data_IF_354998890878
#
_entry.id   IF_354998890878
#
_cell.length_a   1.000
_cell.length_b   1.000
_cell.length_c   1.000
_cell.angle_alpha   90.00
_cell.angle_beta   90.00
_cell.angle_gamma   90.00
#
_symmetry.space_group_name_H-M   'P 1'
#
loop_
_entity.id
_entity.type
_entity.pdbx_description
1 polymer ?
#
# COMPACT_ATOMS: atom_id res chain seq x y z
N UNK A 1 -1.15 22.14 -30.09
CA UNK A 1 -1.73 21.45 -31.30
C UNK A 1 -0.57 20.81 -31.83
N UNK A 2 0.22 19.79 -31.16
CA UNK A 2 1.55 19.09 -32.16
C UNK A 2 1.04 17.78 -32.23
N UNK A 3 0.10 17.41 -33.38
CA UNK A 3 0.54 16.49 -34.26
C UNK A 3 0.91 15.13 -33.83
N UNK A 4 -0.58 14.63 -33.31
CA UNK A 4 -0.52 13.31 -32.96
C UNK A 4 -0.44 12.47 -34.55
N UNK A 5 0.25 12.17 -35.63
CA UNK A 5 0.63 12.00 -36.61
C UNK A 5 0.80 10.60 -36.57
N UNK A 6 0.12 9.41 -36.97
CA UNK A 6 0.37 8.01 -37.58
C UNK A 6 1.60 7.24 -37.05
N UNK A 7 1.34 6.93 -35.56
CA UNK A 7 2.54 5.54 -35.71
C UNK A 7 1.80 4.21 -36.53
N UNK A 8 3.30 4.04 -36.95
CA UNK A 8 3.00 2.98 -38.35
C UNK A 8 2.73 1.80 -37.03
N UNK A 9 2.20 0.70 -37.66
CA UNK A 9 1.68 -0.66 -36.98
C UNK A 9 2.38 -1.14 -36.70
N UNK A 10 3.30 -1.27 -37.57
CA UNK A 10 4.63 -1.73 -37.20
C UNK A 10 5.70 -1.42 -36.33
N UNK A 11 4.95 0.27 -36.12
CA UNK A 11 6.15 0.83 -34.77
C UNK A 11 5.19 1.01 -33.71
N UNK A 12 4.39 1.05 -33.33
CA UNK A 12 3.27 -0.01 -32.24
C UNK A 12 3.23 -1.69 -32.43
N UNK A 13 3.54 -2.27 -32.95
CA UNK A 13 3.92 -3.24 -32.87
C UNK A 13 5.43 -3.47 -32.30
N UNK A 14 6.41 -2.58 -32.68
CA UNK A 14 8.04 -2.85 -32.02
C UNK A 14 7.81 -2.17 -30.58
N UNK A 15 7.15 -1.17 -30.77
CA UNK A 15 6.99 -0.57 -29.39
C UNK A 15 6.00 -1.58 -28.23
N UNK A 16 5.23 -2.07 -28.67
CA UNK A 16 4.68 -2.71 -27.75
C UNK A 16 5.61 -4.12 -27.87
N UNK A 17 6.11 -4.72 -28.57
CA UNK A 17 7.08 -6.37 -28.90
C UNK A 17 8.05 -5.53 -27.52
N UNK A 18 8.84 -4.39 -27.81
CA UNK A 18 10.01 -4.25 -27.19
C UNK A 18 9.68 -4.39 -25.29
N UNK A 19 8.24 -2.89 -25.22
CA UNK A 19 7.85 -3.00 -24.03
C UNK A 19 7.33 -4.34 -23.35
N UNK A 20 6.83 -5.14 -23.99
CA UNK A 20 6.34 -6.48 -23.15
C UNK A 20 7.07 -7.59 -23.53
N UNK A 21 7.64 -7.55 -24.50
CA UNK A 21 8.70 -8.88 -24.53
C UNK A 21 10.25 -9.17 -23.85
N UNK A 22 10.51 -7.68 -23.57
CA UNK A 22 11.75 -7.53 -23.22
C UNK A 22 11.35 -7.52 -21.73
N UNK A 23 9.99 -7.07 -21.00
CA UNK A 23 9.83 -6.60 -19.63
C UNK A 23 8.93 -8.31 -19.20
N UNK A 24 8.80 -9.44 -20.36
CA UNK A 24 8.29 -10.38 -20.09
C UNK A 24 9.50 -11.54 -19.33
N UNK A 25 9.39 -12.14 -18.52
CA UNK A 25 9.97 -13.29 -17.92
C UNK A 25 10.37 -14.36 -18.50
N UNK A 26 9.40 -14.55 -19.94
CA UNK A 26 9.45 -15.18 -20.96
C UNK A 26 11.49 -15.35 -21.60
N UNK A 27 11.51 -13.94 -21.66
CA UNK A 27 12.50 -13.82 -21.97
C UNK A 27 13.69 -14.39 -20.34
N UNK A 28 13.81 -14.58 -19.37
CA UNK A 28 14.74 -14.78 -17.86
C UNK A 28 14.87 -16.22 -18.64
N UNK A 29 14.17 -17.35 -19.08
CA UNK A 29 13.83 -18.73 -19.88
C UNK A 29 15.08 -18.52 -21.03
N UNK A 30 14.97 -18.01 -21.95
CA UNK A 30 15.34 -17.89 -23.16
C UNK A 30 16.46 -18.88 -23.45
N UNK A 31 17.37 -18.80 -22.90
CA UNK A 31 18.81 -19.73 -22.78
C UNK A 31 18.82 -21.11 -22.29
N UNK A 32 17.61 -21.49 -21.80
CA UNK A 32 16.88 -22.64 -21.56
C UNK A 32 16.39 -23.59 -22.43
N UNK A 33 15.32 -22.41 -22.74
CA UNK A 33 14.61 -23.09 -24.36
C UNK A 33 15.29 -23.41 -25.56
N UNK A 34 16.71 -22.42 -25.54
CA UNK A 34 17.52 -22.88 -26.53
C UNK A 34 18.69 -24.10 -26.40
N UNK A 35 18.43 -24.42 -25.29
CA UNK A 35 19.49 -25.56 -24.46
C UNK A 35 18.58 -26.69 -24.87
N UNK A 36 17.34 -26.63 -24.65
CA UNK A 36 16.21 -28.08 -24.47
C UNK A 36 16.19 -27.78 -26.08
N UNK A 37 16.43 -26.94 -27.55
CA UNK A 37 16.01 -27.27 -28.45
C UNK A 37 17.30 -27.79 -29.11
N UNK A 38 18.43 -27.50 -28.46
CA UNK A 38 19.56 -28.09 -28.79
C UNK A 38 19.20 -29.62 -28.60
N UNK A 39 19.55 -29.81 -27.39
CA UNK A 39 19.27 -31.12 -26.89
C UNK A 39 18.11 -32.10 -27.69
N UNK A 40 17.40 -31.02 -28.04
CA UNK A 40 16.31 -32.22 -28.67
C UNK A 40 16.64 -32.55 -31.00
N UNK A 41 17.58 -31.72 -31.23
CA UNK A 41 18.29 -31.23 -32.29
C UNK A 41 19.53 -32.66 -32.37
N UNK A 42 20.09 -32.63 -30.69
CA UNK A 42 21.04 -33.60 -30.79
C UNK A 42 20.30 -35.14 -30.75
N UNK A 43 19.17 -35.37 -30.10
CA UNK A 43 18.43 -36.54 -29.82
C UNK A 43 17.79 -36.90 -31.21
N UNK A 44 17.25 -35.95 -32.31
CA UNK A 44 16.81 -35.98 -33.65
C UNK A 44 17.88 -36.83 -34.09
N UNK A 45 19.15 -36.20 -34.38
CA UNK A 45 20.17 -36.72 -35.16
C UNK A 45 20.57 -38.48 -34.56
N UNK A 46 20.78 -38.28 -33.15
CA UNK A 46 21.34 -39.50 -33.03
C UNK A 46 20.26 -40.70 -33.23
N UNK A 47 19.00 -40.46 -33.44
CA UNK A 47 17.92 -41.32 -33.41
C UNK A 47 17.52 -41.34 -35.42
N UNK A 48 18.51 -40.43 -35.93
CA UNK A 48 18.27 -40.55 -37.64
C UNK A 48 19.27 -41.51 -38.08
N UNK A 49 20.80 -40.77 -37.54
CA UNK A 49 21.62 -41.69 -37.88
C UNK A 49 22.33 -42.87 -37.06
N UNK A 50 22.02 -43.28 -35.79
CA UNK A 50 22.76 -43.87 -35.01
C UNK A 50 21.54 -45.12 -34.75
N UNK A 51 20.62 -44.99 -34.12
CA UNK A 51 20.06 -45.65 -33.41
C UNK A 51 18.41 -45.43 -33.29
N UNK A 52 17.25 -45.56 -33.11
CA UNK A 52 15.80 -45.24 -32.60
C UNK A 52 16.06 -45.51 -31.06
N UNK A 53 15.96 -44.70 -30.37
CA UNK A 53 15.80 -44.71 -28.91
C UNK A 53 14.72 -44.22 -28.75
N UNK A 54 13.40 -44.78 -29.37
CA UNK A 54 11.94 -44.32 -29.09
C UNK A 54 11.52 -44.77 -27.88
N UNK A 55 10.64 -44.12 -26.67
CA UNK A 55 10.13 -44.47 -25.58
C UNK A 55 8.77 -44.47 -25.78
N UNK A 56 8.42 -45.62 -24.70
CA UNK A 56 6.60 -45.40 -24.89
C UNK A 56 6.28 -43.96 -24.04
N UNK A 57 4.93 -43.64 -25.06
CA UNK A 57 4.29 -42.59 -24.92
C UNK A 57 3.21 -41.67 -23.41
N UNK A 58 3.25 -42.92 -23.29
CA UNK A 58 1.97 -43.11 -22.04
C UNK A 58 2.51 -42.60 -21.31
N UNK A 59 3.26 -43.30 -20.65
CA UNK A 59 4.39 -42.38 -19.19
C UNK A 59 4.42 -40.85 -19.14
N UNK A 60 4.70 -40.52 -20.49
CA UNK A 60 5.06 -39.11 -20.52
C UNK A 60 4.15 -38.46 -20.34
N UNK A 61 3.42 -38.70 -21.25
CA UNK A 61 1.58 -37.88 -21.57
C UNK A 61 1.39 -37.97 -20.21
N UNK A 62 0.99 -39.03 -19.14
CA UNK A 62 0.64 -38.98 -18.15
C UNK A 62 1.53 -38.07 -16.89
N UNK A 63 2.21 -37.47 -17.21
CA UNK A 63 3.52 -36.38 -16.45
C UNK A 63 3.20 -35.79 -16.88
N UNK A 64 3.39 -35.13 -18.38
CA UNK A 64 3.17 -33.88 -18.88
C UNK A 64 1.36 -33.47 -18.57
N UNK A 65 0.33 -33.94 -18.21
CA UNK A 65 -0.70 -33.61 -17.58
C UNK A 65 -0.99 -33.50 -16.19
N UNK A 66 0.06 -34.12 -15.49
CA UNK A 66 0.68 -33.78 -14.07
C UNK A 66 1.18 -32.63 -13.58
N UNK A 67 2.10 -32.47 -14.66
CA UNK A 67 2.89 -31.51 -14.50
C UNK A 67 2.12 -29.55 -14.76
N UNK A 68 1.45 -29.59 -15.73
CA UNK A 68 0.19 -29.09 -16.28
C UNK A 68 -0.72 -28.30 -15.29
N UNK A 69 -1.14 -29.54 -14.91
CA UNK A 69 -2.02 -29.87 -13.23
C UNK A 69 -1.27 -28.79 -11.82
N UNK A 70 -0.06 -29.23 -11.72
CA UNK A 70 0.60 -28.93 -10.69
C UNK A 70 1.53 -27.18 -10.88
N UNK A 71 1.82 -27.48 -12.52
CA UNK A 71 2.01 -25.39 -12.40
C UNK A 71 0.95 -24.63 -12.36
N UNK A 72 -0.47 -24.84 -12.59
CA UNK A 72 -1.67 -24.17 -12.84
C UNK A 72 -1.42 -24.05 -11.13
N UNK A 73 -1.92 -24.47 -10.35
CA UNK A 73 -1.97 -24.84 -8.73
C UNK A 73 -0.95 -23.64 -8.33
N UNK A 74 0.19 -24.18 -8.60
CA UNK A 74 1.59 -23.11 -8.07
C UNK A 74 0.78 -21.33 -8.46
N UNK A 75 0.74 -21.16 -10.06
CA UNK A 75 0.28 -20.32 -10.31
C UNK A 75 -1.02 -19.36 -9.78
N UNK A 76 -1.62 -20.63 -9.46
CA UNK A 76 -3.19 -19.85 -8.15
C UNK A 76 -2.96 -19.37 -7.70
N UNK A 77 -2.40 -19.92 -6.46
CA UNK A 77 -1.53 -19.38 -5.09
C UNK A 77 -0.37 -18.10 -5.42
N UNK A 78 0.35 -18.12 -6.22
CA UNK A 78 1.20 -17.26 -7.01
C UNK A 78 0.07 -15.51 -6.98
N UNK A 79 -0.57 -16.06 -7.78
CA UNK A 79 -1.94 -14.90 -8.05
C UNK A 79 -2.70 -14.13 -6.38
N UNK A 80 -3.57 -15.65 -6.16
CA UNK A 80 -3.99 -14.96 -4.26
C UNK A 80 -3.10 -14.50 -3.81
N UNK A 81 -1.55 -14.73 -3.43
CA UNK A 81 -0.29 -13.91 -2.81
C UNK A 81 -0.70 -12.29 -3.20
N UNK A 82 -0.55 -12.24 -4.78
CA UNK A 82 -0.08 -11.07 -5.38
C UNK A 82 -1.64 -9.98 -5.05
N UNK A 83 -3.00 -10.66 -5.04
CA UNK A 83 -3.66 -9.88 -4.41
C UNK A 83 -4.18 -9.43 -2.98
N UNK A 84 -4.03 -10.81 -2.29
CA UNK A 84 -3.33 -9.95 -1.11
C UNK A 84 -2.60 -8.93 -0.78
N UNK A 85 -1.85 -9.26 -1.05
CA UNK A 85 -0.78 -8.04 -0.52
C UNK A 85 -1.02 -6.35 -1.08
N UNK A 86 -2.15 -6.81 -2.59
CA UNK A 86 -2.56 -5.48 -2.94
C UNK A 86 -3.65 -4.69 -2.10
N UNK A 87 -4.23 -6.13 -1.38
CA UNK A 87 -5.91 -5.70 0.03
C UNK A 87 -5.11 -4.92 1.14
N UNK A 88 -4.11 -5.81 1.32
CA UNK A 88 -3.37 -5.39 2.50
C UNK A 88 -2.89 -4.27 2.10
N UNK A 89 -2.15 -3.35 1.38
CA UNK A 89 -1.84 -2.48 1.43
C UNK A 89 -3.03 -1.47 0.78
N UNK A 90 -4.21 -1.59 0.35
CA UNK A 90 -5.18 -0.98 0.51
C UNK A 90 -6.02 -0.82 2.21
N UNK A 91 -5.49 -1.64 2.84
CA UNK A 91 -5.73 -1.55 4.24
C UNK A 91 -5.13 -0.71 4.66
N UNK A 92 -3.89 -0.61 5.22
CA UNK A 92 -2.78 0.45 5.19
C UNK A 92 -3.43 1.93 4.90
N UNK A 93 -3.53 2.06 3.67
CA UNK A 93 -3.93 3.09 2.96
C UNK A 93 -5.63 3.90 3.65
N UNK A 94 -6.35 2.48 3.77
CA UNK A 94 -7.89 3.07 4.60
C UNK A 94 -7.65 3.18 5.91
N UNK A 95 -6.47 2.69 6.75
CA UNK A 95 -6.48 3.23 7.96
C UNK A 95 -5.75 4.39 8.69
N UNK A 96 -4.90 4.43 7.62
CA UNK A 96 -3.76 6.19 7.31
C UNK A 96 -4.71 6.55 7.24
N UNK A 97 -5.72 7.00 6.04
CA UNK A 97 -6.49 8.01 6.00
C UNK A 97 -7.96 8.34 7.11
N UNK A 98 -7.87 7.00 7.45
CA UNK A 98 -9.35 7.35 8.79
C UNK A 98 -8.65 7.99 10.13
N UNK A 99 -7.29 7.48 10.60
CA UNK A 99 -6.56 8.14 11.33
C UNK A 99 -6.92 9.80 11.21
N UNK A 100 -5.62 10.13 10.21
CA UNK A 100 -5.19 11.05 9.86
C UNK A 100 -6.85 12.48 9.48
N UNK A 101 -8.13 12.07 8.94
CA UNK A 101 -8.94 12.61 8.95
C UNK A 101 -9.62 12.86 10.73
N UNK A 102 -9.69 11.80 11.11
CA UNK A 102 -10.15 11.88 12.96
C UNK A 102 -9.55 13.01 13.65
N UNK A 103 -7.64 12.85 13.61
CA UNK A 103 -6.93 13.36 13.84
C UNK A 103 -7.39 15.22 13.78
N UNK A 104 -7.83 15.10 12.30
CA UNK A 104 -7.99 16.72 12.02
C UNK A 104 -9.22 17.48 12.14
N UNK A 105 -9.98 16.36 12.60
CA UNK A 105 -11.49 17.22 12.65
C UNK A 105 -11.78 17.38 13.98
N UNK A 106 -11.12 15.96 14.56
CA UNK A 106 -12.32 16.06 16.19
C UNK A 106 -11.07 16.31 17.26
N UNK A 107 -9.29 16.60 16.76
CA UNK A 107 -8.82 17.10 17.67
C UNK A 107 -8.54 18.45 17.99
N UNK A 108 -9.20 18.94 18.96
CA UNK A 108 -8.35 20.47 19.11
C UNK A 108 -6.93 21.12 19.22
N UNK A 109 -7.16 21.73 18.44
CA UNK A 109 -5.76 22.53 17.82
C UNK A 109 -5.07 22.85 19.83
N UNK A 110 -6.13 23.43 20.45
CA UNK A 110 -5.21 23.69 21.82
C UNK A 110 -6.17 22.65 23.15
N UNK A 111 -5.40 22.05 24.06
CA UNK A 111 -6.14 21.15 25.17
C UNK A 111 -6.62 22.00 26.07
N UNK A 112 -8.14 21.71 25.72
CA UNK A 112 -8.83 22.57 26.81
C UNK A 112 -8.67 21.69 27.98
N UNK A 113 -7.76 22.70 29.16
CA UNK A 113 -7.41 22.57 30.40
C UNK A 113 -8.53 22.82 31.09
N UNK A 114 -9.87 22.27 31.65
CA UNK A 114 -10.63 22.44 32.45
C UNK A 114 -9.83 22.77 34.09
N UNK A 115 -8.88 22.12 33.65
CA UNK A 115 -7.89 22.49 35.09
C UNK A 115 -7.58 23.73 35.66
N UNK A 116 -7.78 25.00 34.97
CA UNK A 116 -7.24 26.01 35.30
C UNK A 116 -8.51 26.72 36.76
N UNK A 117 -9.91 26.08 37.07
CA UNK A 117 -10.17 26.00 37.92
C UNK A 117 -10.34 25.67 39.60
N UNK A 118 -9.15 24.35 39.53
CA UNK A 118 -9.03 23.17 40.51
C UNK A 118 -7.82 22.81 41.16
N UNK A 119 -6.36 23.74 40.21
CA UNK A 119 -4.93 23.82 40.59
C UNK A 119 -4.48 24.59 41.56
N UNK A 120 -4.99 24.98 42.52
CA UNK A 120 -4.15 25.54 43.66
C UNK A 120 -4.31 24.40 44.50
N UNK A 121 -3.21 23.67 45.19
CA UNK A 121 -2.97 22.38 45.55
C UNK A 121 -2.79 21.14 45.02
N UNK A 122 -2.03 20.84 44.65
CA UNK A 122 -1.01 19.79 44.50
C UNK A 122 0.28 19.48 44.28
N UNK A 123 1.77 19.53 44.53
CA UNK A 123 2.83 19.95 44.33
C UNK A 123 3.41 18.32 44.21
N UNK A 124 2.68 17.18 43.71
CA UNK A 124 3.24 15.86 43.81
C UNK A 124 2.18 14.95 43.11
N UNK A 125 1.55 15.05 41.86
CA UNK A 125 0.77 13.78 41.13
C UNK A 125 1.37 14.07 39.25
N UNK A 126 1.98 13.57 38.74
CA UNK A 126 1.84 13.29 37.64
C UNK A 126 0.78 13.45 36.11
N UNK A 127 0.65 14.10 35.44
CA UNK A 127 0.59 13.93 33.82
C UNK A 127 1.40 14.15 33.10
N UNK A 128 2.21 13.07 32.59
CA UNK A 128 3.17 12.35 31.49
C UNK A 128 2.31 12.71 30.55
N UNK A 129 1.05 12.29 30.25
CA UNK A 129 0.95 12.76 29.01
C UNK A 129 0.55 13.87 28.39
N UNK A 130 -0.21 14.86 29.54
CA UNK A 130 -0.30 16.29 29.33
C UNK A 130 1.35 17.11 28.94
N UNK A 131 1.85 16.69 29.86
CA UNK A 131 3.60 17.45 29.57
C UNK A 131 3.59 16.92 28.20
N UNK A 132 3.48 15.84 27.65
CA UNK A 132 3.80 15.21 26.17
C UNK A 132 3.34 16.02 25.36
N UNK A 133 2.15 16.52 25.15
CA UNK A 133 1.23 17.17 23.98
C UNK A 133 1.74 19.06 24.35
N UNK A 134 1.95 19.34 25.68
CA UNK A 134 2.76 20.50 25.50
C UNK A 134 4.00 20.46 25.28
N UNK A 135 4.92 19.70 25.30
CA UNK A 135 6.32 19.47 24.48
C UNK A 135 6.18 19.30 23.00
N UNK A 136 5.21 18.55 22.81
CA UNK A 136 4.63 18.82 20.88
C UNK A 136 4.35 19.85 20.82
N UNK A 137 3.36 20.90 21.59
CA UNK A 137 3.28 22.22 20.98
C UNK A 137 1.99 22.43 20.49
N UNK A 138 1.72 23.51 19.50
CA UNK A 138 0.92 24.20 18.81
C UNK A 138 0.59 22.89 17.77
N UNK A 139 1.46 22.12 17.02
CA UNK A 139 1.91 21.40 16.20
C UNK A 139 1.56 19.77 16.43
N UNK A 140 0.83 19.55 17.41
CA UNK A 140 0.73 18.12 17.56
C UNK A 140 -0.02 17.01 17.02
N UNK A 141 -0.96 17.59 16.16
CA UNK A 141 -2.03 17.37 14.86
C UNK A 141 -0.76 16.89 13.58
N UNK A 142 0.00 17.84 13.33
CA UNK A 142 0.47 17.50 12.12
C UNK A 142 1.71 16.68 12.53
N UNK A 143 2.26 16.61 14.06
CA UNK A 143 3.28 15.39 14.31
C UNK A 143 2.27 13.81 13.87
N UNK A 144 1.19 14.44 14.60
CA UNK A 144 0.98 12.38 14.49
C UNK A 144 0.23 12.17 12.94
N UNK A 145 0.12 13.46 12.16
CA UNK A 145 -0.12 12.88 10.77
C UNK A 145 1.06 12.82 9.97
N UNK A 146 1.93 13.37 10.14
CA UNK A 146 3.50 12.79 9.99
C UNK A 146 3.45 11.90 10.35
N UNK A 147 3.26 11.45 11.88
CA UNK A 147 4.08 9.73 11.86
C UNK A 147 2.95 8.55 11.17
N UNK A 148 1.82 8.87 10.99
CA UNK A 148 1.47 8.11 10.13
C UNK A 148 1.87 7.72 8.96
N UNK A 149 2.08 8.83 7.97
CA UNK A 149 2.66 8.60 7.23
C UNK A 149 3.90 8.03 6.89
N UNK A 150 5.01 8.65 7.87
CA UNK A 150 6.23 7.57 7.95
C UNK A 150 5.97 6.24 8.26
N UNK A 151 4.72 5.69 8.84
CA UNK A 151 4.50 4.62 9.10
C UNK A 151 4.38 3.66 7.44
N UNK A 152 3.62 4.48 6.77
CA UNK A 152 3.43 3.59 5.48
C UNK A 152 5.10 3.71 4.67
N UNK A 153 6.10 4.31 5.09
CA UNK A 153 7.18 4.50 4.29
C UNK A 153 8.09 3.33 5.01
N UNK A 154 8.02 2.98 6.32
CA UNK A 154 8.32 1.77 7.31
C UNK A 154 8.20 1.05 6.62
N UNK A 155 6.67 0.28 6.45
CA UNK A 155 6.31 -0.60 6.27
C UNK A 155 6.69 -1.01 4.76
N UNK A 156 7.01 0.03 3.75
CA UNK A 156 7.41 0.06 2.57
C UNK A 156 9.33 -0.70 2.46
N UNK A 157 9.67 -0.13 3.29
CA UNK A 157 11.38 -0.04 3.76
C UNK A 157 11.66 -1.82 3.98
N UNK A 158 10.17 -1.90 4.97
CA UNK A 158 11.04 -3.19 5.29
C UNK A 158 10.24 -4.23 4.23
N UNK A 159 9.35 -3.99 3.56
CA UNK A 159 8.40 -5.01 2.53
C UNK A 159 10.21 -4.93 1.80
N UNK A 160 10.62 -4.32 1.43
CA UNK A 160 11.95 -4.04 -0.20
C UNK A 160 13.10 -5.02 0.50
N UNK A 161 13.35 -5.50 1.92
CA UNK A 161 14.03 -6.12 2.22
C UNK A 161 15.93 -5.38 1.82
N UNK A 162 15.73 -4.00 1.70
CA UNK A 162 16.37 -3.44 0.91
C UNK A 162 17.43 -2.15 1.83
N UNK A 163 18.20 -2.56 2.15
CA UNK A 163 19.36 -1.71 3.49
C UNK A 163 20.01 -0.82 2.49
N UNK A 164 19.56 0.65 1.71
CA UNK A 164 20.19 1.86 1.58
C UNK A 164 19.20 2.02 0.75
N UNK A 165 18.66 3.21 1.36
CA UNK A 165 18.71 4.52 0.80
C UNK A 165 18.86 5.62 2.10
N UNK A 166 20.24 6.23 2.11
CA UNK A 166 20.39 6.72 3.06
C UNK A 166 19.47 8.17 3.61
N UNK A 167 18.68 8.79 2.52
CA UNK A 167 17.92 9.93 2.12
C UNK A 167 16.73 9.72 2.75
N UNK A 168 16.17 8.80 2.41
CA UNK A 168 14.86 8.46 2.85
C UNK A 168 14.31 7.88 4.07
N UNK A 169 16.07 7.45 4.52
CA UNK A 169 16.18 7.51 6.12
C UNK A 169 16.57 8.30 7.10
N UNK A 170 16.70 9.35 6.37
CA UNK A 170 16.98 10.59 7.07
C UNK A 170 15.58 11.13 7.80
N UNK A 171 15.03 11.12 7.15
CA UNK A 171 13.49 12.55 7.02
C UNK A 171 12.71 11.38 8.34
N UNK A 172 12.53 9.97 8.10
CA UNK A 172 12.09 9.36 8.89
C UNK A 172 12.53 9.10 10.58
N UNK A 173 13.79 8.56 10.42
CA UNK A 173 14.77 8.94 11.63
C UNK A 173 14.90 10.55 12.57
N UNK A 174 14.26 11.62 11.53
CA UNK A 174 14.31 12.97 12.14
C UNK A 174 13.06 12.52 12.68
N UNK A 175 12.14 12.39 12.38
CA UNK A 175 10.83 12.81 12.77
C UNK A 175 10.52 11.45 13.88
N UNK A 176 10.85 10.13 14.03
CA UNK A 176 10.77 9.68 14.96
C UNK A 176 11.33 9.81 16.36
N UNK A 177 12.78 10.41 15.80
CA UNK A 177 13.52 10.58 16.82
C UNK A 177 13.05 12.14 18.08
N UNK A 178 12.47 13.15 17.26
CA UNK A 178 11.42 14.03 17.64
C UNK A 178 10.88 13.48 18.14
N UNK A 179 9.87 12.70 18.02
CA UNK A 179 8.66 12.03 18.80
C UNK A 179 9.44 11.05 20.32
N UNK A 180 10.28 10.41 19.71
CA UNK A 180 10.51 9.80 20.72
C UNK A 180 11.55 10.29 21.52
N UNK A 181 12.50 11.43 21.47
CA UNK A 181 12.43 12.33 22.50
C UNK A 181 12.18 13.10 23.48
N UNK A 182 10.93 13.61 22.99
CA UNK A 182 9.52 13.97 23.44
C UNK A 182 8.88 12.98 24.30
N UNK A 183 8.87 11.64 23.79
CA UNK A 183 8.73 10.78 25.25
C UNK A 183 9.48 10.39 26.72
N UNK A 184 10.60 10.31 26.06
CA UNK A 184 11.79 10.27 26.90
C UNK A 184 11.75 11.15 27.89
N UNK A 185 11.73 12.26 27.38
CA UNK A 185 11.62 13.70 28.64
C UNK A 185 10.56 13.67 29.37
N UNK A 186 9.44 13.07 28.92
CA UNK A 186 8.05 12.75 29.88
C UNK A 186 8.15 11.83 30.90
N UNK A 187 9.22 10.95 31.16
CA UNK A 187 9.03 9.75 31.27
C UNK A 187 10.47 10.46 32.82
N UNK A 188 10.73 11.43 32.67
CA UNK A 188 11.49 11.86 34.42
C UNK A 188 12.84 11.48 34.73
N UNK A 189 13.47 10.78 33.52
CA UNK A 189 14.92 10.51 33.29
C UNK A 189 15.78 11.83 33.97
N UNK A 190 16.21 12.43 34.90
CA UNK A 190 16.64 13.56 35.48
C UNK A 190 17.50 14.60 34.74
N UNK A 191 17.31 15.56 34.89
CA UNK A 191 18.24 16.55 33.99
C UNK A 191 20.08 16.55 33.75
N UNK A 192 20.54 15.33 34.40
CA UNK A 192 22.02 15.07 34.55
C UNK A 192 22.37 13.86 34.10
N UNK A 193 21.52 13.13 33.18
CA UNK A 193 21.91 12.00 32.35
C UNK A 193 22.16 12.86 30.84
N UNK A 194 23.20 12.87 29.76
CA UNK A 194 23.62 13.20 28.73
C UNK A 194 23.25 11.97 27.69
N UNK A 195 21.45 12.56 27.31
CA UNK A 195 20.38 11.40 26.33
C UNK A 195 21.56 11.36 25.11
N UNK A 196 21.95 10.04 25.21
CA UNK A 196 22.47 9.56 24.12
C UNK A 196 21.28 9.46 22.85
N UNK A 197 20.84 10.12 22.33
CA UNK A 197 19.43 9.88 21.10
C UNK A 197 19.52 8.45 20.93
N UNK A 198 18.36 8.47 21.16
CA UNK A 198 17.95 7.17 21.10
C UNK A 198 18.09 6.82 19.36
N UNK A 199 18.65 6.17 19.00
CA UNK A 199 18.88 5.56 17.56
C UNK A 199 17.10 4.93 17.65
N UNK A 200 16.13 5.44 16.59
CA UNK A 200 14.90 4.95 16.30
C UNK A 200 15.36 3.86 15.29
N UNK A 201 14.52 2.60 16.00
CA UNK A 201 14.67 1.07 15.52
C UNK A 201 13.86 1.63 14.32
N UNK A 202 13.73 1.36 12.75
CA UNK A 202 13.12 1.75 12.04
C UNK A 202 12.01 0.99 11.19
N UNK A 203 11.60 0.18 12.57
CA UNK A 203 10.73 -0.71 13.05
C UNK A 203 8.65 -0.17 12.35
N UNK A 204 8.11 -0.65 11.68
CA UNK A 204 7.27 -0.30 11.49
C UNK A 204 5.76 -0.25 13.14
N UNK A 205 6.47 -1.26 13.44
CA UNK A 205 5.89 -1.28 15.11
C UNK A 205 5.86 0.35 16.21
N UNK A 206 7.33 0.64 15.92
CA UNK A 206 8.01 1.76 17.14
C UNK A 206 6.99 2.44 16.79
N UNK A 207 6.16 2.83 15.37
CA UNK A 207 5.87 4.06 14.47
C UNK A 207 4.29 4.12 15.99
N UNK A 208 3.43 2.65 15.11
CA UNK A 208 2.27 1.94 16.23
C UNK A 208 2.38 2.71 17.76
N UNK A 209 3.46 2.26 18.22
CA UNK A 209 4.16 2.57 19.97
C UNK A 209 3.55 4.11 20.02
N UNK A 210 3.79 4.81 19.23
CA UNK A 210 4.26 6.42 19.09
C UNK A 210 2.80 6.91 19.46
N UNK A 211 1.78 6.45 17.87
CA UNK A 211 0.86 6.74 17.95
C UNK A 211 -0.39 6.42 18.70
N UNK A 212 0.10 5.37 19.45
CA UNK A 212 -0.86 4.83 20.60
C UNK A 212 -0.47 5.60 22.05
N UNK A 213 1.08 6.19 22.14
CA UNK A 213 1.03 6.97 22.76
C UNK A 213 0.80 8.52 23.12
N UNK A 214 0.40 8.85 21.82
CA UNK A 214 0.31 9.83 21.68
C UNK A 214 -1.57 9.94 21.53
N UNK A 215 -2.63 9.11 21.75
CA UNK A 215 -3.58 9.40 21.64
C UNK A 215 -4.34 8.62 23.06
N UNK A 216 -3.55 7.85 23.57
CA UNK A 216 -3.21 7.99 25.03
C UNK A 216 -3.30 9.54 26.47
N UNK A 217 -2.59 10.38 25.45
CA UNK A 217 -2.31 11.79 25.84
C UNK A 217 -3.81 12.61 25.25
N UNK A 218 -4.26 12.55 24.63
CA UNK A 218 -5.45 13.04 24.11
C UNK A 218 -6.47 12.44 25.13
N UNK A 219 -6.25 11.39 25.91
CA UNK A 219 -7.60 10.74 26.44
C UNK A 219 -7.76 11.64 27.87
N UNK A 220 -6.64 12.07 28.81
CA UNK A 220 -6.51 13.41 29.18
C UNK A 220 -7.08 14.29 29.32
N UNK A 221 -7.54 14.98 27.84
CA UNK A 221 -8.22 16.17 27.34
C UNK A 221 -9.45 16.12 27.61
N UNK A 222 -9.87 14.98 27.84
CA UNK A 222 -11.52 14.46 27.80
C UNK A 222 -12.50 14.30 26.16
N UNK A 223 -11.09 13.63 25.23
CA UNK A 223 -11.49 13.75 23.74
C UNK A 223 -12.97 12.28 24.15
N UNK A 224 -13.61 12.87 23.39
CA UNK A 224 -15.07 11.61 23.37
C UNK A 224 -14.59 10.30 23.09
N UNK A 225 -15.47 9.40 23.90
CA UNK A 225 -15.08 7.58 23.80
C UNK A 225 -14.99 7.33 22.65
N UNK A 226 -15.99 7.66 21.29
CA UNK A 226 -16.11 7.32 20.02
C UNK A 226 -14.60 8.10 18.85
N UNK A 227 -14.41 9.04 19.30
CA UNK A 227 -13.05 9.55 18.84
C UNK A 227 -11.69 8.71 18.77
N UNK A 228 -11.85 8.55 20.64
CA UNK A 228 -10.93 8.16 20.76
C UNK A 228 -11.02 6.21 20.39
N UNK A 229 -12.09 5.43 20.34
CA UNK A 229 -12.73 4.54 19.73
C UNK A 229 -12.13 4.03 18.30
N UNK A 230 -12.22 5.14 17.51
CA UNK A 230 -11.62 5.44 16.25
C UNK A 230 -10.71 5.18 15.79
N UNK A 231 -9.37 6.38 16.70
CA UNK A 231 -8.23 6.37 16.79
C UNK A 231 -7.62 5.16 17.07
N UNK A 232 -7.90 4.53 17.84
CA UNK A 232 -7.56 3.02 18.67
C UNK A 232 -7.67 1.99 17.64
N UNK A 233 -9.20 2.11 16.83
CA UNK A 233 -9.34 1.45 16.00
C UNK A 233 -8.50 1.13 14.53
N UNK A 234 -8.10 2.57 14.00
CA UNK A 234 -7.43 2.98 12.97
C UNK A 234 -5.84 2.54 13.30
N UNK A 235 -5.13 2.16 14.52
CA UNK A 235 -4.08 1.89 14.89
C UNK A 235 -4.31 0.16 14.97
N UNK A 236 -5.13 0.12 15.42
CA UNK A 236 -5.02 -1.41 15.39
C UNK A 236 -5.09 -2.33 13.78
N UNK A 237 -5.88 -1.67 12.71
CA UNK A 237 -6.16 -1.99 11.59
C UNK A 237 -4.81 -1.46 10.98
N UNK A 238 -3.59 -0.78 11.15
CA UNK A 238 -2.54 -0.58 10.97
C UNK A 238 -1.50 -1.85 11.52
N UNK A 239 -1.39 -2.35 12.45
CA UNK A 239 -1.17 -3.09 13.04
C UNK A 239 -1.30 -4.61 12.38
N UNK A 240 -2.42 -4.87 12.62
CA UNK A 240 -2.91 -6.08 11.80
C UNK A 240 -2.67 -6.40 10.24
N UNK A 241 -2.75 -4.92 9.66
CA UNK A 241 -2.46 -5.33 8.19
C UNK A 241 -0.86 -5.46 7.97
N UNK A 242 -0.11 -5.05 8.81
CA UNK A 242 1.77 -4.47 8.63
C UNK A 242 1.84 -6.44 8.98
N UNK A 243 0.94 -6.85 9.84
CA UNK A 243 1.37 -8.76 10.61
C UNK A 243 0.97 -9.71 9.67
N UNK A 244 -0.33 -9.16 8.81
CA UNK A 244 -0.22 -9.76 7.40
C UNK A 244 0.63 -9.74 6.39
N UNK A 245 1.29 -8.75 6.46
CA UNK A 245 2.23 -7.64 5.06
C UNK A 245 2.89 -8.69 5.55
N UNK A 246 3.58 -9.06 6.71
CA UNK A 246 5.13 -9.46 7.34
C UNK A 246 4.64 -11.09 6.48
N UNK A 247 3.75 -11.93 7.08
CA UNK A 247 3.33 -12.94 6.94
C UNK A 247 3.43 -13.01 5.18
N UNK A 248 2.77 -12.25 4.24
CA UNK A 248 2.75 -12.76 3.01
C UNK A 248 4.05 -12.55 2.25
N UNK A 249 4.88 -11.43 3.26
CA UNK A 249 6.25 -11.59 2.65
C UNK A 249 7.51 -12.51 3.19
N UNK A 250 6.96 -13.47 4.20
CA UNK A 250 7.94 -14.17 4.66
C UNK A 250 7.99 -15.51 4.59
N UNK A 251 6.35 -15.87 4.29
CA UNK A 251 5.91 -17.28 3.86
C UNK A 251 5.83 -17.78 2.89
N UNK A 252 6.92 -17.44 1.89
CA UNK A 252 7.32 -18.23 0.62
C UNK A 252 6.67 -19.32 0.43
N UNK A 253 6.37 -19.64 -0.77
CA UNK A 253 6.25 -21.85 -1.07
C UNK A 253 7.84 -22.42 -0.65
N UNK A 254 7.47 -23.27 -0.08
CA UNK A 254 8.46 -24.15 0.68
C UNK A 254 9.85 -24.62 -0.09
N UNK A 255 10.92 -23.96 -0.25
CA UNK A 255 12.02 -24.47 -1.09
C UNK A 255 12.08 -25.48 -1.75
N UNK A 256 11.63 -26.67 -1.09
CA UNK A 256 11.44 -28.26 -1.69
C UNK A 256 10.73 -28.47 -2.59
N UNK A 257 9.05 -27.82 -2.66
CA UNK A 257 8.75 -27.81 -3.66
C UNK A 257 8.75 -27.10 -4.83
N UNK A 258 8.86 -25.71 -4.55
CA UNK A 258 10.06 -25.24 -6.06
C UNK A 258 10.99 -25.63 -6.41
N UNK A 259 11.56 -26.50 -6.09
CA UNK A 259 13.26 -27.00 -6.36
C UNK A 259 12.71 -28.77 -7.28
N UNK A 260 11.51 -29.53 -6.68
CA UNK A 260 10.96 -30.11 -6.92
C UNK A 260 10.06 -30.19 -8.05
N UNK A 261 9.28 -29.15 -8.35
CA UNK A 261 8.40 -28.44 -9.46
C UNK A 261 9.66 -28.57 -10.56
N UNK A 262 10.81 -27.72 -10.50
CA UNK A 262 11.94 -26.84 -11.83
C UNK A 262 12.85 -28.61 -11.94
N UNK A 263 13.00 -29.67 -11.18
CA UNK A 263 13.23 -30.89 -11.76
C UNK A 263 12.30 -31.59 -12.20
N UNK A 264 10.89 -31.69 -12.06
CA UNK A 264 9.86 -32.24 -12.91
C UNK A 264 9.48 -31.71 -13.90
N UNK A 265 10.10 -30.07 -14.45
CA UNK A 265 10.01 -29.68 -15.65
C UNK A 265 11.11 -30.02 -16.49
N UNK A 266 12.30 -29.74 -15.44
CA UNK A 266 13.33 -30.48 -16.85
C UNK A 266 13.42 -31.88 -17.26
N UNK A 267 13.09 -32.86 -16.22
CA UNK A 267 13.11 -34.10 -16.33
C UNK A 267 11.94 -34.92 -17.49
N UNK A 268 11.35 -33.37 -17.38
CA UNK A 268 9.72 -33.82 -18.71
C UNK A 268 10.61 -33.31 -19.78
N UNK A 269 11.49 -32.14 -19.95
CA UNK A 269 11.41 -31.43 -21.55
C UNK A 269 12.87 -32.53 -21.79
N UNK A 270 13.56 -33.31 -21.15
CA UNK A 270 14.52 -33.69 -21.46
C UNK A 270 13.85 -35.14 -22.11
N UNK A 271 13.13 -36.02 -21.63
CA UNK A 271 12.22 -37.17 -22.17
C UNK A 271 11.55 -36.99 -23.28
N UNK A 272 11.28 -35.70 -23.49
CA UNK A 272 10.45 -35.27 -24.79
C UNK A 272 10.17 -35.86 -26.46
N UNK A 273 11.94 -35.49 -26.41
CA UNK A 273 12.22 -35.50 -27.76
C UNK A 273 12.06 -36.79 -27.83
N UNK A 274 12.22 -38.11 -27.29
CA UNK A 274 12.53 -39.38 -27.57
C UNK A 274 10.77 -39.93 -27.62
N UNK A 275 9.94 -38.99 -27.25
CA UNK A 275 8.50 -39.67 -27.05
C UNK A 275 8.20 -38.94 -28.35
N UNK A 276 8.38 -38.00 -29.40
CA UNK A 276 7.94 -37.33 -30.33
C UNK A 276 8.39 -37.74 -31.77
N UNK A 277 9.80 -38.25 -31.72
CA UNK A 277 10.64 -38.78 -32.87
C UNK A 277 9.67 -39.65 -33.79
N UNK A 278 9.09 -40.78 -33.27
CA UNK A 278 8.42 -41.66 -33.57
C UNK A 278 7.23 -41.57 -34.35
N UNK A 279 6.68 -40.69 -33.95
CA UNK A 279 5.23 -39.59 -34.72
C UNK A 279 5.90 -38.52 -35.91
N UNK A 280 6.94 -37.67 -34.93
CA UNK A 280 6.31 -36.19 -35.77
C UNK A 280 8.38 -35.80 -36.35
N UNK A 281 9.07 -36.63 -36.50
CA UNK A 281 10.41 -36.71 -37.07
C UNK A 281 11.22 -35.45 -37.04
N UNK A 282 11.85 -34.96 -37.67
CA UNK A 282 12.36 -33.08 -37.25
C UNK A 282 11.55 -33.09 -36.90
N UNK A 283 10.27 -32.65 -37.00
CA UNK A 283 9.15 -31.50 -36.50
C UNK A 283 9.54 -31.71 -34.88
N UNK A 284 10.13 -32.82 -34.25
CA UNK A 284 9.97 -33.09 -33.13
C UNK A 284 11.03 -31.76 -32.35
N UNK A 285 12.07 -31.32 -33.22
CA UNK A 285 12.94 -30.16 -32.60
C UNK A 285 11.91 -28.56 -32.53
N UNK A 286 10.90 -28.35 -33.72
CA UNK A 286 9.96 -26.65 -33.12
C UNK A 286 9.01 -27.60 -31.74
N UNK A 287 8.36 -28.90 -31.97
CA UNK A 287 7.73 -29.49 -30.87
C UNK A 287 8.47 -29.15 -29.50
N UNK A 288 9.71 -29.55 -29.26
CA UNK A 288 9.93 -29.60 -28.27
C UNK A 288 10.22 -28.28 -27.78
N UNK A 289 10.63 -27.21 -28.92
CA UNK A 289 11.14 -25.85 -28.48
C UNK A 289 10.15 -25.18 -27.80
N UNK A 290 8.84 -25.49 -28.19
CA UNK A 290 7.33 -24.97 -28.23
C UNK A 290 7.21 -25.16 -26.81
N UNK A 291 7.33 -26.66 -26.44
CA UNK A 291 6.29 -26.99 -25.58
C UNK A 291 7.94 -26.61 -24.08
N UNK A 292 8.96 -26.29 -24.44
CA UNK A 292 10.20 -25.46 -23.61
C UNK A 292 9.22 -24.37 -23.26
N UNK A 293 9.36 -23.66 -24.39
CA UNK A 293 9.05 -22.30 -24.13
C UNK A 293 7.71 -22.40 -22.95
N UNK A 294 6.27 -22.98 -23.55
CA UNK A 294 5.04 -23.04 -22.48
C UNK A 294 6.06 -23.60 -21.01
N UNK A 295 6.28 -24.41 -20.73
CA UNK A 295 6.42 -24.91 -19.46
C UNK A 295 7.40 -24.08 -18.54
N UNK A 296 8.50 -23.30 -19.18
CA UNK A 296 9.26 -22.94 -18.58
C UNK A 296 8.98 -21.35 -18.36
N UNK A 297 8.48 -20.82 -19.36
CA UNK A 297 7.85 -19.78 -19.45
C UNK A 297 6.89 -19.02 -18.48
N UNK A 298 5.87 -20.30 -18.46
CA UNK A 298 4.88 -20.40 -17.44
C UNK A 298 5.58 -20.36 -15.79
N UNK A 299 6.67 -21.41 -15.83
CA UNK A 299 7.32 -21.55 -14.24
C UNK A 299 7.80 -20.51 -13.74
N UNK A 300 8.81 -19.64 -15.27
CA UNK A 300 8.94 -18.34 -14.76
C UNK A 300 8.08 -16.95 -14.27
N UNK A 301 6.86 -17.17 -15.09
CA UNK A 301 5.96 -16.29 -14.74
C UNK A 301 5.64 -16.61 -13.73
N UNK A 302 5.20 -17.67 -13.05
CA UNK A 302 4.82 -18.19 -11.53
C UNK A 302 6.06 -17.52 -10.39
N UNK A 303 6.96 -17.58 -10.60
CA UNK A 303 7.89 -17.17 -9.70
C UNK A 303 8.06 -15.71 -9.77
N UNK A 304 7.81 -15.13 -10.50
CA UNK A 304 7.92 -13.40 -10.86
C UNK A 304 6.56 -12.86 -9.57
N UNK A 305 5.68 -13.45 -9.66
CA UNK A 305 4.39 -13.30 -9.33
C UNK A 305 4.10 -13.67 -7.92
N UNK A 306 4.96 -14.83 -7.42
CA UNK A 306 5.17 -15.25 -6.26
C UNK A 306 5.48 -14.46 -5.29
N UNK A 307 6.57 -13.34 -5.64
CA UNK A 307 7.52 -12.10 -5.41
C UNK A 307 6.56 -11.23 -5.29
N UNK A 308 5.46 -10.63 -4.76
CA UNK A 308 5.19 -8.87 -5.59
C UNK A 308 5.96 -7.92 -4.58
N UNK A 309 6.73 -7.94 -3.94
CA UNK A 309 6.87 -6.80 -3.15
C UNK A 309 8.81 -6.87 -3.84
N UNK A 310 9.49 -7.12 -4.32
CA UNK A 310 10.42 -7.04 -5.23
C UNK A 310 10.50 -6.24 -5.94
N UNK A 311 11.56 -5.71 -7.10
CA UNK A 311 12.06 -4.73 -7.52
C UNK A 311 11.53 -5.25 -9.19
N UNK A 312 11.06 -6.49 -9.72
CA UNK A 312 10.65 -6.75 -10.86
C UNK A 312 9.60 -5.48 -11.75
N UNK A 313 9.47 -5.74 -13.11
CA UNK A 313 8.66 -4.78 -13.80
C UNK A 313 7.15 -4.85 -13.22
N UNK A 314 6.88 -6.14 -12.79
CA UNK A 314 5.45 -6.52 -13.14
C UNK A 314 5.47 -6.43 -11.61
N UNK A 315 6.25 -6.37 -10.38
CA UNK A 315 5.63 -6.42 -9.10
C UNK A 315 5.16 -5.38 -8.42
N UNK A 316 4.56 -5.15 -7.39
CA UNK A 316 3.42 -3.84 -6.68
C UNK A 316 4.57 -2.45 -6.75
N UNK A 317 3.89 -1.57 -7.44
CA UNK A 317 4.89 -0.45 -7.24
C UNK A 317 4.64 0.32 -5.92
N UNK A 318 5.10 -0.06 -5.06
CA UNK A 318 5.48 0.63 -3.74
C UNK A 318 5.72 2.06 -3.37
N UNK A 319 6.57 2.22 -4.20
CA UNK A 319 6.88 3.88 -4.02
C UNK A 319 5.89 4.30 -4.78
N UNK A 320 5.41 4.05 -5.92
CA UNK A 320 4.00 5.45 -6.41
C UNK A 320 2.97 4.70 -5.41
N UNK A 321 2.82 3.91 -4.70
CA UNK A 321 2.01 3.84 -3.74
C UNK A 321 1.93 4.73 -2.39
N UNK A 322 3.40 4.30 -1.97
CA UNK A 322 3.27 5.78 -1.04
C UNK A 322 3.55 7.01 -1.35
N UNK A 323 4.00 7.70 -2.64
CA UNK A 323 4.15 8.77 -2.54
C UNK A 323 2.38 9.40 -3.30
N UNK A 324 1.61 8.57 -3.79
CA UNK A 324 0.43 9.13 -3.52
C UNK A 324 -0.01 8.91 -2.22
N UNK A 325 0.07 8.22 -1.30
CA UNK A 325 -0.35 8.34 -0.41
C UNK A 325 -0.02 9.60 0.59
N UNK A 326 1.35 9.78 0.72
CA UNK A 326 2.05 10.69 0.83
C UNK A 326 1.43 12.14 0.45
N UNK A 327 1.22 12.34 -1.16
CA UNK A 327 0.48 13.52 -1.71
C UNK A 327 -0.72 13.79 -0.61
N UNK A 328 -1.63 12.80 -0.46
CA UNK A 328 -2.89 12.76 0.04
C UNK A 328 -3.18 12.99 1.38
N UNK A 329 -2.03 12.55 2.23
CA UNK A 329 -2.15 12.87 4.02
C UNK A 329 -1.65 14.34 3.97
N UNK A 330 -0.71 14.33 2.96
CA UNK A 330 0.23 16.04 3.51
C UNK A 330 -0.96 17.13 3.17
N UNK A 331 -1.89 16.98 1.83
CA UNK A 331 -3.02 17.78 1.48
C UNK A 331 -3.32 18.13 2.93
N UNK A 332 -4.25 16.84 3.77
CA UNK A 332 -4.03 16.98 5.05
C UNK A 332 -3.95 17.76 6.31
N UNK A 333 -2.79 18.31 5.95
CA UNK A 333 -1.18 18.75 7.11
C UNK A 333 -1.86 20.90 7.16
N UNK A 334 -1.66 20.96 6.00
CA UNK A 334 -1.71 22.53 5.25
C UNK A 334 -3.43 22.45 4.91
N UNK A 335 -4.07 23.62 5.91
CA UNK A 335 -5.42 23.81 5.33
C UNK A 335 -4.98 24.86 4.46
N UNK A 336 -5.85 24.64 3.05
CA UNK A 336 -5.93 25.74 2.47
C UNK A 336 -6.38 26.85 3.18
N UNK A 337 -6.64 28.18 2.41
CA UNK A 337 -6.39 29.27 3.10
C UNK A 337 -8.58 29.58 2.32
N UNK A 338 -9.06 28.50 2.50
CA UNK A 338 -10.34 28.51 2.38
C UNK A 338 -10.90 27.84 3.64
N UNK A 339 -10.01 26.43 4.29
CA UNK A 339 -10.73 25.93 5.42
C UNK A 339 -10.54 26.97 6.70
N UNK A 340 -9.71 27.88 6.50
CA UNK A 340 -9.54 28.75 7.74
C UNK A 340 -10.34 29.86 7.49
N UNK A 341 -11.10 30.14 6.57
CA UNK A 341 -12.31 31.25 6.20
C UNK A 341 -13.58 30.85 6.73
N UNK A 342 -13.57 29.21 7.28
CA UNK A 342 -14.80 28.02 6.94
C UNK A 342 -14.89 27.94 8.15
N UNK A 343 -16.10 28.11 8.85
CA UNK A 343 -16.43 26.80 10.60
C UNK A 343 -16.07 25.54 10.08
N UNK A 344 -16.03 24.91 11.30
CA UNK A 344 -15.40 23.70 11.36
C UNK A 344 -15.76 22.53 10.03
N UNK A 345 -17.24 22.54 10.03
CA UNK A 345 -18.60 22.01 9.75
C UNK A 345 -18.05 21.95 7.42
N UNK A 346 -18.14 23.34 7.40
CA UNK A 346 -17.99 23.68 6.04
C UNK A 346 -16.96 22.84 5.06
N UNK A 347 -17.26 22.51 4.51
CA UNK A 347 -16.59 21.12 3.39
C UNK A 347 -16.03 21.78 2.63
N UNK A 348 -14.36 22.15 3.39
CA UNK A 348 -13.48 22.31 2.46
C UNK A 348 -13.58 22.26 1.16
N UNK A 349 -13.30 23.57 0.39
CA UNK A 349 -13.36 23.41 -1.13
C UNK A 349 -12.27 22.52 -1.87
N UNK A 350 -11.75 21.50 -1.28
CA UNK A 350 -11.11 20.35 -1.28
C UNK A 350 -11.86 18.99 -1.72
N UNK A 351 -13.21 19.22 -1.50
CA UNK A 351 -14.30 18.05 -2.20
C UNK A 351 -14.08 18.80 -4.20
N UNK A 352 -14.43 19.92 -4.11
CA UNK A 352 -14.13 20.03 -5.65
C UNK A 352 -12.58 20.03 -6.19
N UNK A 353 -11.29 19.57 -5.57
CA UNK A 353 -10.33 19.84 -6.41
C UNK A 353 -9.69 18.21 -6.35
N UNK A 354 -10.65 17.32 -5.76
CA UNK A 354 -10.42 15.84 -5.56
C UNK A 354 -10.92 15.09 -7.04
N UNK A 355 -12.09 15.76 -6.97
CA UNK A 355 -12.86 15.54 -8.42
C UNK A 355 -11.62 16.55 -9.72
N UNK A 356 -10.88 17.30 -9.75
CA UNK A 356 -10.44 18.08 -10.80
C UNK A 356 -9.01 17.62 -11.34
N UNK A 357 -8.31 16.45 -9.86
CA UNK A 357 -7.35 15.94 -11.03
C UNK A 357 -7.44 14.96 -12.16
N UNK A 358 -8.85 14.46 -12.52
CA UNK A 358 -9.25 13.56 -13.30
C UNK A 358 -9.82 14.26 -14.33
N UNK A 359 -9.76 15.74 -14.87
CA UNK A 359 -9.89 16.65 -15.65
C UNK A 359 -9.09 16.76 -17.06
N UNK A 360 -7.80 16.15 -16.08
CA UNK A 360 -6.68 16.96 -17.67
C UNK A 360 -6.44 15.81 -18.08
N UNK A 361 -6.93 14.53 -18.07
CA UNK A 361 -7.05 13.04 -19.37
C UNK A 361 -8.49 13.13 -19.25
N UNK A 362 -8.98 13.42 -20.38
CA UNK A 362 -10.00 13.12 -21.98
C UNK A 362 -11.37 14.13 -21.45
N UNK A 363 -10.76 14.93 -23.00
CA UNK A 363 -12.15 15.78 -22.83
C UNK A 363 -13.45 15.25 -23.77
N UNK A 364 -13.84 14.60 -22.76
CA UNK A 364 -15.25 14.20 -22.60
C UNK A 364 -15.65 14.37 -20.75
N UNK A 365 -15.47 14.59 -20.16
CA UNK A 365 -15.70 14.62 -18.60
C UNK A 365 -15.58 15.99 -18.14
N UNK A 366 -15.84 17.11 -19.20
CA UNK A 366 -15.92 18.01 -18.47
C UNK A 366 -17.62 18.59 -18.17
N UNK A 367 -18.10 17.92 -18.54
CA UNK A 367 -19.69 18.05 -18.25
C UNK A 367 -19.94 17.03 -16.73
N UNK A 368 -19.60 15.90 -16.79
CA UNK A 368 -19.80 14.98 -15.67
C UNK A 368 -18.81 15.74 -14.44
N UNK A 369 -17.85 16.29 -15.23
CA UNK A 369 -17.03 17.08 -13.56
C UNK A 369 -17.95 18.87 -13.31
N UNK A 370 -18.83 19.57 -14.11
CA UNK A 370 -19.48 20.50 -13.67
C UNK A 370 -21.23 19.64 -12.98
N UNK A 371 -21.38 18.68 -13.15
CA UNK A 371 -22.72 17.86 -13.14
C UNK A 371 -21.86 17.61 -11.02
N UNK A 372 -21.11 17.19 -11.01
CA UNK A 372 -20.15 16.49 -9.68
C UNK A 372 -19.87 17.40 -8.78
N UNK A 373 -19.68 18.34 -9.48
CA UNK A 373 -19.72 20.19 -8.70
C UNK A 373 -20.88 20.65 -8.65
N UNK A 374 -21.98 21.01 -9.14
CA UNK A 374 -22.83 20.99 -8.85
C UNK A 374 -23.96 20.09 -7.55
N UNK A 375 -23.69 18.99 -8.29
CA UNK A 375 -24.20 18.07 -7.03
C UNK A 375 -23.35 18.21 -5.51
N UNK A 376 -22.35 17.97 -5.03
CA UNK A 376 -21.68 18.19 -4.04
C UNK A 376 -22.15 19.69 -3.53
N UNK A 377 -22.01 20.89 -4.22
CA UNK A 377 -22.47 22.20 -3.68
C UNK A 377 -24.14 22.35 -3.03
N UNK A 378 -25.18 21.05 -3.88
CA UNK A 378 -25.92 21.05 -3.34
C UNK A 378 -26.15 20.43 -2.09
N UNK A 379 -25.87 19.09 -2.40
CA UNK A 379 -25.41 18.19 -1.05
C UNK A 379 -25.22 19.40 -0.05
N UNK A 380 -24.20 20.17 0.10
CA UNK A 380 -23.84 20.85 1.05
C UNK A 380 -24.09 22.17 0.98
N UNK A 381 -25.24 22.49 0.43
CA UNK A 381 -26.20 23.26 0.95
C UNK A 381 -27.48 22.71 1.42
N UNK A 382 -27.99 21.03 1.22
CA UNK A 382 -29.16 20.60 2.18
C UNK A 382 -28.86 20.48 3.46
N UNK A 383 -27.35 19.84 3.86
CA UNK A 383 -26.92 19.89 5.09
C UNK A 383 -27.04 21.02 6.22
N UNK A 384 -26.64 21.76 5.22
CA UNK A 384 -26.57 23.55 5.63
C UNK A 384 -28.06 23.87 6.12
N UNK A 385 -28.93 23.51 4.89
CA UNK A 385 -30.27 24.00 5.43
C UNK A 385 -30.51 22.96 6.39
N UNK A 386 -30.54 21.90 6.46
CA UNK A 386 -31.36 20.50 7.29
C UNK A 386 -30.58 20.78 8.63
N UNK A 387 -29.52 21.89 9.04
CA UNK A 387 -28.92 22.20 10.21
C UNK A 387 -29.38 23.29 10.70
N UNK A 388 -30.54 24.18 9.85
CA UNK A 388 -31.09 25.22 10.31
C UNK A 388 -30.37 26.67 10.36
N UNK A 389 -29.16 26.74 9.57
CA UNK A 389 -28.21 27.67 9.65
C UNK A 389 -28.18 28.52 8.11
N UNK A 390 -29.55 29.48 8.18
CA UNK A 390 -29.58 29.79 7.06
C UNK A 390 -28.11 31.63 7.54
N UNK A 391 -27.43 32.04 6.43
CA UNK A 391 -26.63 33.04 6.82
C UNK A 391 -27.49 34.65 7.07
N UNK A 392 -27.77 34.70 8.13
CA UNK A 392 -28.64 36.25 8.38
C UNK A 392 -28.87 36.01 10.06
N UNK A 393 -28.56 34.91 11.03
CA UNK A 393 -28.86 35.47 12.60
C UNK A 393 -27.84 35.77 13.18
N UNK A 394 -27.03 37.08 12.71
CA UNK A 394 -26.01 37.90 13.57
C UNK A 394 -26.64 39.13 14.12
N UNK A 395 -27.52 39.79 12.98
CA UNK A 395 -28.05 41.10 13.37
C UNK A 395 -29.09 41.62 13.95
N UNK A 396 -29.99 40.50 14.80
CA UNK A 396 -31.58 40.68 15.27
C UNK A 396 -31.70 39.53 16.34
N UNK A 397 -31.29 39.81 17.69
CA UNK A 397 -31.23 39.85 18.65
C UNK A 397 -30.41 39.72 19.61
N UNK A 398 -30.56 41.13 20.25
CA UNK A 398 -29.88 41.16 21.74
C UNK A 398 -30.68 40.44 22.49
N UNK A 399 -30.79 39.51 22.92
CA UNK A 399 -31.42 38.68 23.84
C UNK A 399 -30.85 37.41 24.52
N UNK A 400 -30.51 37.34 26.09
CA UNK A 400 -30.07 36.24 26.88
C UNK A 400 -30.41 35.01 26.67
N UNK A 401 -29.43 34.26 26.54
CA UNK A 401 -29.98 32.47 26.27
C UNK A 401 -29.92 32.21 27.65
N UNK A 402 -31.40 31.77 27.67
CA UNK A 402 -32.56 31.03 28.47
C UNK A 402 -32.52 29.33 28.29
N UNK A 403 -32.14 28.60 28.75
CA UNK A 403 -31.82 27.15 27.83
C UNK A 403 -33.44 26.58 27.81
N UNK A 404 -32.69 25.39 26.87
CA UNK A 404 -34.44 24.82 26.29
C UNK A 404 -33.55 23.19 26.86
N UNK A 405 -34.48 22.93 28.06
CA UNK A 405 -34.28 21.69 28.04
C UNK A 405 -35.08 20.34 27.03
N UNK A 406 -34.75 19.71 26.37
CA UNK A 406 -35.62 18.80 25.59
C UNK A 406 -36.14 17.76 25.83
N UNK A 407 -37.59 17.82 26.49
CA UNK A 407 -37.69 16.30 26.63
C UNK A 407 -38.06 15.55 25.26
N UNK A 408 -37.79 13.90 25.52
CA UNK A 408 -37.87 13.21 24.35
C UNK A 408 -39.41 12.74 24.53
N UNK A 409 -40.51 13.32 24.15
CA UNK A 409 -41.85 12.49 23.91
C UNK A 409 -41.92 11.33 22.87
N UNK A 410 -42.55 10.27 22.75
CA UNK A 410 -42.41 8.65 22.42
C UNK A 410 -44.08 9.05 21.71
N UNK A 411 -44.33 8.86 20.11
CA UNK A 411 -45.32 8.08 19.56
C UNK A 411 -44.69 7.04 18.73
#
# INVERSE_FOLDING_TARGET
>A
MTNSSNKSLRDLLRMAWQQYVLRTSLFKSWLLVLLFTLWATCVSLICDKIRYLGMETTLLTVFGTILGFVISFRTSSAIERYNEGKKLLSSIAHATRTFARLVRFNVPDKPTTKAEDDKAKDEHKEPTPLMYLEKLGENHRNTAIQLVKEFSHAVMIFLRKKQQDEDEHKSLKACVSRVTNALVLCRGQGENQTMTPVEPGLKPLEITFCLSSYVAALQQFQLDGPTTGGLLGAIDHLVESFTDLEKVSTDKIPFSYRCQLWAWIVLYLLFLPFQLWKTLRYLTIPGTSIAAFIFLGLHSAGEEIENPFDDDPNDLKLKEFCESLTKEIQALETPSKTDLDSEPWKCSGRVKRVFETNAEDEKGDEEIGEELKEWAKSGQDRVLNALGWQKGVREASGETVVGVNQRVEVV
#
